data_IF_054808323702
#
_entry.id   IF_054808323702
#
_cell.length_a   1.000
_cell.length_b   1.000
_cell.length_c   1.000
_cell.angle_alpha   90.00
_cell.angle_beta   90.00
_cell.angle_gamma   90.00
#
_symmetry.space_group_name_H-M   'P 1'
#
loop_
_entity.id
_entity.type
_entity.pdbx_description
1 polymer ?
#
# COMPACT_ATOMS: atom_id res chain seq x y z
N UNK A 1 5.43 21.56 14.70
CA UNK A 1 3.46 20.66 14.90
C UNK A 1 3.36 19.60 15.17
N UNK A 2 2.73 19.22 16.12
CA UNK A 2 2.35 18.46 17.29
C UNK A 2 1.34 17.32 16.83
N UNK A 3 1.58 16.06 17.27
CA UNK A 3 0.79 15.00 16.04
C UNK A 3 -0.81 14.83 16.04
N UNK A 4 -1.49 15.99 17.10
CA UNK A 4 -2.74 16.20 17.00
C UNK A 4 -3.16 17.38 16.69
N UNK A 5 -2.09 18.09 15.94
CA UNK A 5 -2.67 19.24 15.16
C UNK A 5 -2.27 18.90 13.55
N UNK A 6 -1.35 18.02 13.50
CA UNK A 6 -1.22 16.79 12.33
C UNK A 6 -2.62 16.23 11.70
N UNK A 7 -2.93 15.44 12.95
CA UNK A 7 -4.23 14.84 12.85
C UNK A 7 -5.49 15.47 12.60
N UNK A 8 -5.78 16.73 13.08
CA UNK A 8 -6.42 18.00 12.29
C UNK A 8 -6.35 18.67 11.53
N UNK A 9 -5.46 18.39 11.08
CA UNK A 9 -4.93 18.72 9.31
C UNK A 9 -5.78 17.85 8.16
N UNK A 10 -5.26 16.62 9.00
CA UNK A 10 -6.05 15.79 7.86
C UNK A 10 -7.34 15.59 7.72
N UNK A 11 -7.95 15.70 8.99
CA UNK A 11 -9.71 15.37 8.37
C UNK A 11 -10.03 16.72 7.97
N UNK A 12 -8.95 18.03 8.53
CA UNK A 12 -9.84 19.08 7.54
C UNK A 12 -9.28 19.31 6.38
N UNK A 13 -8.34 18.55 5.60
CA UNK A 13 -8.20 18.41 4.09
C UNK A 13 -9.10 17.41 3.50
N UNK A 14 -9.19 16.54 4.39
CA UNK A 14 -10.72 15.05 4.06
C UNK A 14 -11.77 16.29 3.58
N UNK A 15 -12.07 16.76 4.70
CA UNK A 15 -13.45 18.15 5.05
C UNK A 15 -13.47 18.51 3.68
N UNK A 16 -12.30 19.33 2.84
CA UNK A 16 -12.22 20.18 1.53
C UNK A 16 -11.72 19.59 0.88
N UNK A 17 -12.08 18.09 0.55
CA UNK A 17 -11.55 17.22 -0.66
C UNK A 17 -10.50 17.48 -1.25
N UNK A 18 -9.39 18.21 -0.20
CA UNK A 18 -8.03 18.60 -0.81
C UNK A 18 -7.04 17.16 -1.05
N UNK A 19 -7.40 16.56 -2.03
CA UNK A 19 -6.42 15.30 -2.32
C UNK A 19 -4.76 15.13 -2.47
N UNK A 20 -4.06 16.60 -3.02
CA UNK A 20 -2.99 16.89 -2.83
C UNK A 20 -2.54 16.70 -1.62
N UNK A 21 -3.50 17.16 -0.85
CA UNK A 21 -2.74 17.33 1.06
C UNK A 21 -2.79 16.01 1.34
N UNK A 22 -3.55 15.12 1.12
CA UNK A 22 -4.01 14.14 1.67
C UNK A 22 -2.52 12.42 1.30
N UNK A 23 -2.35 13.17 0.11
CA UNK A 23 -1.24 12.08 -0.42
C UNK A 23 0.09 12.41 0.26
N UNK A 24 0.47 13.98 0.02
CA UNK A 24 1.80 14.31 0.86
C UNK A 24 1.67 13.73 2.53
N UNK A 25 0.35 14.12 2.97
CA UNK A 25 0.29 13.73 4.41
C UNK A 25 0.37 12.12 4.47
N UNK A 26 -0.63 11.55 3.48
CA UNK A 26 0.17 9.55 3.54
C UNK A 26 1.56 9.35 3.10
N UNK A 27 2.24 10.00 2.46
CA UNK A 27 3.63 9.67 1.92
C UNK A 27 4.59 10.00 3.02
N UNK A 28 4.35 11.14 4.05
CA UNK A 28 4.82 11.59 5.40
C UNK A 28 4.87 10.31 6.39
N UNK A 29 3.46 10.26 6.64
CA UNK A 29 3.11 8.92 7.69
C UNK A 29 3.61 7.48 7.24
N UNK A 30 3.79 7.23 5.51
CA UNK A 30 4.97 6.09 5.22
C UNK A 30 5.99 5.78 5.79
N UNK A 31 6.76 7.36 5.30
CA UNK A 31 8.04 7.91 5.63
C UNK A 31 8.44 7.31 7.06
N UNK A 32 7.64 7.48 7.94
CA UNK A 32 8.09 7.17 9.03
C UNK A 32 7.25 5.60 9.64
N UNK A 33 7.08 5.21 8.77
CA UNK A 33 6.64 3.49 8.79
C UNK A 33 7.54 2.57 8.27
N UNK A 34 8.52 3.30 7.33
CA UNK A 34 9.14 2.21 6.70
C UNK A 34 10.39 1.39 6.79
N UNK A 35 10.58 1.97 7.90
CA UNK A 35 11.52 1.29 8.46
C UNK A 35 11.25 0.30 10.31
N UNK A 36 9.79 0.40 10.20
CA UNK A 36 9.22 0.10 11.58
C UNK A 36 8.99 -1.72 11.28
N UNK A 37 9.31 -1.99 12.29
CA UNK A 37 8.06 -3.64 11.97
C UNK A 37 6.98 -3.50 12.35
N UNK A 38 6.15 -4.47 11.86
CA UNK A 38 4.91 -4.55 12.35
C UNK A 38 4.47 -4.22 13.46
N UNK A 39 5.26 -4.49 14.71
CA UNK A 39 4.83 -4.56 15.72
C UNK A 39 5.39 -3.60 16.38
N UNK A 40 5.74 -2.65 15.86
CA UNK A 40 6.66 -0.91 16.67
C UNK A 40 5.18 -0.24 15.71
N UNK A 41 4.74 -0.71 14.46
CA UNK A 41 3.89 0.50 14.00
C UNK A 41 2.17 0.18 14.42
N UNK A 42 2.53 -0.75 15.19
CA UNK A 42 1.13 -1.67 15.97
C UNK A 42 1.49 -0.31 17.19
N UNK A 43 2.39 -0.50 18.47
CA UNK A 43 2.64 -0.04 18.93
C UNK A 43 2.64 1.62 19.05
N UNK A 44 3.06 2.30 17.75
CA UNK A 44 3.40 3.94 17.43
C UNK A 44 1.93 4.19 17.37
N UNK A 45 1.09 3.40 16.45
CA UNK A 45 -0.58 3.67 16.23
C UNK A 45 -1.47 3.29 17.28
N UNK A 46 -0.66 2.60 18.73
CA UNK A 46 -1.93 2.37 19.18
C UNK A 46 -2.79 1.42 18.90
N UNK A 47 -2.48 0.35 18.29
CA UNK A 47 -3.54 -0.65 17.08
C UNK A 47 -3.05 -1.72 18.43
N UNK A 48 -4.99 -1.91 18.52
CA UNK A 48 -4.56 -3.51 19.39
C UNK A 48 -4.23 -4.81 18.55
N UNK A 49 -4.03 -5.72 18.47
CA UNK A 49 -3.67 -6.67 17.65
C UNK A 49 -5.10 -8.00 17.95
N UNK A 50 -5.80 -8.07 17.08
CA UNK A 50 -7.14 -8.71 17.50
C UNK A 50 -7.05 -10.03 16.77
N UNK A 51 -5.87 -10.15 15.82
CA UNK A 51 -5.80 -11.49 14.87
C UNK A 51 -5.65 -12.51 15.58
N UNK A 52 -6.46 -13.69 15.55
CA UNK A 52 -6.42 -15.12 15.96
C UNK A 52 -5.12 -15.43 15.11
N UNK A 53 -4.49 -16.86 15.57
CA UNK A 53 -3.50 -17.51 15.14
C UNK A 53 -3.92 -17.97 13.64
N UNK A 54 -4.88 -18.33 13.62
CA UNK A 54 -5.52 -18.72 12.36
C UNK A 54 -5.24 -17.32 11.07
N UNK A 55 -6.08 -16.52 11.70
CA UNK A 55 -6.04 -15.49 10.39
C UNK A 55 -4.26 -14.86 10.19
N UNK A 56 -3.30 -14.88 11.02
CA UNK A 56 -2.34 -14.50 10.88
C UNK A 56 -2.06 -16.14 9.87
N UNK A 57 -1.77 -16.83 9.86
CA UNK A 57 -1.68 -17.75 9.08
C UNK A 57 -1.85 -17.58 7.69
N UNK A 58 -3.03 -16.76 7.87
CA UNK A 58 -3.81 -17.17 6.40
C UNK A 58 -3.39 -15.26 5.62
N UNK A 59 -2.85 -14.70 6.66
CA UNK A 59 -2.23 -13.30 5.61
C UNK A 59 -0.67 -13.58 5.75
N UNK A 60 0.00 -14.60 5.59
CA UNK A 60 1.37 -15.30 5.66
C UNK A 60 1.52 -15.86 4.06
N UNK A 61 0.28 -16.63 4.25
CA UNK A 61 -0.16 -17.17 2.80
C UNK A 61 -1.22 -17.30 1.68
N UNK A 62 -1.36 -15.52 1.88
CA UNK A 62 -2.43 -15.16 0.95
C UNK A 62 -2.69 -13.58 1.29
N UNK A 63 -1.38 -12.65 0.83
CA UNK A 63 -1.18 -11.43 1.49
C UNK A 63 -2.46 -10.64 0.54
N UNK A 64 -2.55 -10.87 -0.44
CA UNK A 64 -3.28 -9.95 -1.11
C UNK A 64 -5.36 -10.35 -1.18
N UNK A 65 -5.46 -11.04 -0.17
CA UNK A 65 -6.81 -11.24 0.02
C UNK A 65 -7.32 -10.15 1.06
N UNK A 66 -6.73 -10.02 1.88
CA UNK A 66 -7.11 -9.17 3.00
C UNK A 66 -7.24 -7.48 2.73
N UNK A 67 -6.12 -7.51 1.80
CA UNK A 67 -6.11 -6.21 1.43
C UNK A 67 -7.68 -5.89 0.06
N UNK A 68 -8.44 -6.34 0.16
CA UNK A 68 -9.68 -6.34 -1.06
C UNK A 68 -10.45 -5.09 -0.28
N UNK A 69 -10.66 -4.88 0.37
CA UNK A 69 -11.38 -3.64 1.41
C UNK A 69 -10.82 -1.97 0.89
N UNK A 70 -9.45 -2.32 0.10
CA UNK A 70 -8.85 -0.98 -0.29
C UNK A 70 -8.21 -1.32 -2.07
N UNK A 71 -9.71 -0.75 -3.09
CA UNK A 71 -8.82 -0.62 -4.09
C UNK A 71 -7.32 -0.16 -4.49
N UNK A 72 -6.63 -0.97 -4.17
CA UNK A 72 -5.03 -0.77 -5.10
C UNK A 72 -5.46 -0.91 -6.43
N UNK A 73 -6.07 -0.20 -7.59
CA UNK A 73 -6.17 -0.01 -9.00
C UNK A 73 -4.51 0.04 -9.30
N UNK A 74 -3.33 -1.45 -9.19
CA UNK A 74 -2.23 -1.67 -9.87
C UNK A 74 -2.78 -1.39 -11.73
N UNK A 75 -2.53 -0.87 -12.43
CA UNK A 75 -2.52 -1.03 -13.45
C UNK A 75 -0.79 -1.29 -13.72
N UNK A 76 -1.02 -3.02 -13.93
CA UNK A 76 -0.38 -3.91 -14.56
C UNK A 76 -0.16 -3.77 -16.08
N UNK A 77 0.56 -2.80 -16.37
CA UNK A 77 0.84 -2.87 -17.87
C UNK A 77 1.33 -4.29 -18.25
N UNK A 78 0.78 -4.46 -19.09
CA UNK A 78 0.69 -5.79 -20.04
C UNK A 78 2.69 -5.74 -20.62
N UNK A 79 3.16 -6.16 -20.22
CA UNK A 79 4.70 -6.36 -21.07
C UNK A 79 4.99 -7.46 -20.89
N UNK A 80 4.61 -8.84 -21.35
CA UNK A 80 5.65 -9.35 -21.44
C UNK A 80 7.03 -9.52 -22.49
N UNK A 81 8.00 -9.72 -21.36
CA UNK A 81 9.31 -9.40 -21.85
C UNK A 81 9.93 -10.66 -23.35
N UNK A 82 11.19 -10.57 -23.14
CA UNK A 82 11.70 -11.26 -24.08
C UNK A 82 11.33 -11.53 -25.43
N UNK A 83 12.41 -11.40 -26.25
CA UNK A 83 12.37 -11.68 -27.74
C UNK A 83 13.51 -12.58 -27.64
N UNK A 84 12.94 -13.78 -28.71
CA UNK A 84 14.50 -14.16 -29.43
C UNK A 84 14.44 -14.11 -30.96
N UNK A 85 15.15 -13.61 -31.74
CA UNK A 85 15.94 -13.94 -32.31
C UNK A 85 15.39 -14.63 -34.48
N UNK A 86 15.73 -14.66 -35.00
CA UNK A 86 16.38 -15.06 -36.24
C UNK A 86 15.43 -15.88 -37.29
N UNK A 87 15.15 -15.29 -38.55
CA UNK A 87 14.38 -16.36 -39.83
C UNK A 87 15.20 -17.46 -40.08
N UNK A 88 14.51 -18.07 -41.05
CA UNK A 88 13.96 -17.58 -42.61
C UNK A 88 13.00 -18.58 -43.49
N UNK A 89 12.13 -17.43 -44.46
CA UNK A 89 11.68 -18.15 -45.34
C UNK A 89 10.38 -19.01 -45.43
N UNK A 90 9.58 -19.08 -45.90
CA UNK A 90 8.86 -19.69 -47.11
C UNK A 90 8.06 -18.91 -47.55
N UNK A 91 7.32 -18.68 -48.79
CA UNK A 91 6.42 -18.41 -50.06
C UNK A 91 4.93 -18.68 -49.33
N UNK A 92 4.12 -17.77 -49.93
CA UNK A 92 2.89 -18.33 -51.02
C UNK A 92 2.31 -16.71 -51.68
#
# INVERSE_FOLDING_TARGET
MSENEFKELCWKADFLDSQRFLEAAGDYVLSKMEEMEVQQIQEYLNIQDDFTLEERKAMEEHPLKFFSGVSIQQDVADTPGAAPADQPASQQ
#
